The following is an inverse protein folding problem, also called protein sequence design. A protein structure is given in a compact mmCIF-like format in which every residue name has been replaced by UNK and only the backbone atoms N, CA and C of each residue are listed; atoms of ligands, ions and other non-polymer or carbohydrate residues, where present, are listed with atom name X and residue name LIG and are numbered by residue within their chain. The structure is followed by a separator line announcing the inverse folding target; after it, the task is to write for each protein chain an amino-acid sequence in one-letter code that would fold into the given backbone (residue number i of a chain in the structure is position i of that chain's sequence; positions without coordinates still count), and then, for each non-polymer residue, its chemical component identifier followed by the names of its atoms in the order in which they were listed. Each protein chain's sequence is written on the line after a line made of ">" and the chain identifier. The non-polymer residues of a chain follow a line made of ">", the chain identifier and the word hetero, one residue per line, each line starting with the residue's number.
data_IF_582946615328
#
_entry.id   IF_582946615328
#
_cell.length_a   1.000
_cell.length_b   1.000
_cell.length_c   1.000
_cell.angle_alpha   90.00
_cell.angle_beta   90.00
_cell.angle_gamma   90.00
#
_symmetry.space_group_name_H-M   'P 1'
#
loop_
_entity.id
_entity.type
_entity.pdbx_description
1 polymer ?
#
# COMPACT_ATOMS: atom_id res chain seq x y z
N UNK A 1 -14.91 -18.92 -2.99
CA UNK A 1 -14.35 -17.94 -4.42
C UNK A 1 -12.93 -18.01 -4.41
N UNK A 2 -12.23 -17.72 -5.96
CA UNK A 2 -10.94 -18.24 -6.28
C UNK A 2 -9.98 -17.27 -5.74
N UNK A 3 -8.97 -17.60 -5.03
CA UNK A 3 -7.99 -16.78 -4.39
C UNK A 3 -7.42 -15.90 -5.42
N UNK A 4 -7.30 -16.48 -6.51
CA UNK A 4 -7.42 -15.32 -7.57
C UNK A 4 -7.79 -14.71 -8.23
N UNK A 5 -8.84 -14.40 -7.42
CA UNK A 5 -10.02 -13.24 -7.36
C UNK A 5 -10.07 -12.35 -6.26
N UNK A 6 -9.46 -13.15 -5.45
CA UNK A 6 -9.19 -11.57 -4.24
C UNK A 6 -7.93 -10.75 -4.79
N UNK A 7 -6.79 -11.34 -5.25
CA UNK A 7 -5.23 -11.14 -5.93
C UNK A 7 -5.69 -9.77 -6.92
N UNK A 8 -6.52 -10.12 -7.73
CA UNK A 8 -6.74 -9.32 -8.61
C UNK A 8 -7.66 -8.18 -8.44
N UNK A 9 -8.48 -8.34 -6.97
CA UNK A 9 -8.72 -6.93 -6.27
C UNK A 9 -8.08 -6.04 -6.06
N UNK A 10 -6.52 -6.69 -4.85
CA UNK A 10 -6.08 -5.78 -4.28
C UNK A 10 -5.27 -5.53 -5.27
N UNK A 11 -4.57 -5.90 -6.48
CA UNK A 11 -3.82 -4.99 -8.00
C UNK A 11 -4.48 -4.15 -8.56
N UNK A 12 -5.63 -4.25 -8.69
CA UNK A 12 -6.19 -3.05 -9.11
C UNK A 12 -6.67 -2.03 -8.93
N UNK A 13 -6.56 -1.86 -7.44
CA UNK A 13 -6.70 -0.51 -6.31
C UNK A 13 -5.51 -0.39 -6.18
N UNK A 14 -4.71 -0.57 -6.24
CA UNK A 14 -2.90 0.54 -6.07
C UNK A 14 -2.80 1.68 -6.86
N UNK A 15 -3.36 1.01 -8.58
CA UNK A 15 -3.30 2.11 -9.66
C UNK A 15 -4.30 3.32 -9.51
N UNK A 16 -5.53 3.01 -8.47
CA UNK A 16 -6.18 4.38 -8.67
C UNK A 16 -6.18 5.13 -7.46
N UNK A 17 -5.12 4.88 -6.59
CA UNK A 17 -4.31 5.53 -5.48
C UNK A 17 -3.52 7.04 -6.15
N UNK A 18 -2.90 6.86 -7.23
CA UNK A 18 -2.07 7.75 -7.45
C UNK A 18 -2.72 8.75 -8.28
N UNK A 19 -3.83 8.58 -9.02
CA UNK A 19 -4.40 10.05 -9.97
C UNK A 19 -5.11 10.97 -9.55
N UNK A 20 -4.76 11.22 -8.53
CA UNK A 20 -5.79 12.20 -7.47
C UNK A 20 -4.84 13.36 -6.69
N UNK A 21 -3.52 14.21 -7.74
CA UNK A 21 -3.46 15.14 -7.49
C UNK A 21 -3.31 16.26 -8.73
N UNK A 22 -4.57 16.33 -9.38
CA UNK A 22 -4.52 17.58 -10.62
C UNK A 22 -5.26 18.19 -9.90
N UNK A 23 -5.11 19.59 -9.60
CA UNK A 23 -5.70 20.64 -8.90
C UNK A 23 -4.67 21.86 -8.64
N UNK A 24 -3.38 21.82 -9.03
CA UNK A 24 -2.73 22.73 -9.15
C UNK A 24 -2.30 23.72 -9.35
N UNK A 25 -2.36 23.49 -11.24
CA UNK A 25 -1.92 23.91 -12.25
C UNK A 25 -2.23 25.70 -12.14
N UNK A 26 -3.71 25.88 -11.85
CA UNK A 26 -4.55 27.49 -12.03
C UNK A 26 -3.52 28.46 -11.25
N UNK A 27 -2.93 28.28 -10.00
CA UNK A 27 -2.48 29.08 -9.23
C UNK A 27 -0.72 29.08 -9.95
N UNK A 28 -0.25 28.66 -10.46
CA UNK A 28 1.19 28.79 -10.93
C UNK A 28 1.28 29.54 -11.96
N UNK A 29 -0.09 30.05 -12.64
CA UNK A 29 0.35 31.27 -13.50
C UNK A 29 0.72 32.55 -13.70
N UNK A 30 -0.46 32.94 -12.48
CA UNK A 30 -0.19 34.04 -11.93
C UNK A 30 0.86 34.57 -11.09
N UNK A 31 1.27 34.09 -10.60
CA UNK A 31 2.98 33.86 -10.21
C UNK A 31 4.12 33.87 -10.81
N UNK A 32 3.97 33.41 -11.91
CA UNK A 32 5.20 33.39 -12.91
C UNK A 32 5.40 34.80 -13.97
N UNK A 33 4.12 35.33 -14.19
CA UNK A 33 4.11 36.73 -14.99
C UNK A 33 4.11 37.85 -13.99
N UNK A 34 4.54 37.54 -12.61
CA UNK A 34 5.20 38.85 -11.81
C UNK A 34 6.48 38.92 -12.03
N UNK A 35 6.84 37.81 -11.90
CA UNK A 35 9.01 37.21 -11.93
C UNK A 35 9.34 37.81 -12.78
N UNK A 36 8.03 38.43 -14.18
CA UNK A 36 9.23 38.13 -15.57
C UNK A 36 10.01 39.30 -15.67
N UNK A 37 9.76 40.71 -14.91
CA UNK A 37 9.79 42.62 -15.31
C UNK A 37 11.04 42.71 -14.50
N UNK A 38 11.96 41.44 -13.23
CA UNK A 38 12.79 42.25 -13.04
C UNK A 38 14.47 41.56 -12.78
N UNK A 39 14.46 40.28 -13.68
CA UNK A 39 16.37 40.42 -13.81
C UNK A 39 16.87 40.07 -15.59
N UNK A 40 16.94 41.45 -15.74
CA UNK A 40 18.33 41.65 -16.81
C UNK A 40 19.64 41.60 -16.03
N UNK A 41 20.51 41.05 -16.58
CA UNK A 41 21.94 41.16 -16.61
C UNK A 41 22.12 40.32 -15.27
N UNK A 42 22.62 39.19 -15.49
CA UNK A 42 23.79 38.49 -14.88
C UNK A 42 23.68 37.25 -15.33
N UNK A 43 24.55 36.91 -16.72
CA UNK A 43 25.09 35.57 -17.16
C UNK A 43 26.28 33.98 -16.94
N UNK A 44 25.88 34.20 -15.95
CA UNK A 44 26.81 32.74 -15.66
C UNK A 44 25.94 31.03 -16.15
N UNK A 45 26.69 30.39 -17.00
CA UNK A 45 26.11 29.15 -17.59
C UNK A 45 25.67 28.43 -16.84
N UNK A 46 24.95 28.01 -16.02
CA UNK A 46 24.10 26.76 -15.25
C UNK A 46 23.99 25.51 -16.14
N UNK A 47 24.62 24.80 -15.56
CA UNK A 47 24.93 23.23 -16.00
C UNK A 47 23.14 23.14 -16.18
N UNK A 48 22.97 22.40 -17.10
CA UNK A 48 21.59 21.89 -16.53
C UNK A 48 21.42 20.55 -15.78
N UNK A 49 20.91 20.71 -15.21
CA UNK A 49 20.55 19.04 -14.35
C UNK A 49 20.19 18.35 -15.65
N UNK A 50 21.00 17.17 -15.29
CA UNK A 50 20.64 15.67 -15.78
C UNK A 50 19.99 15.53 -15.26
N UNK A 51 18.69 15.27 -15.39
CA UNK A 51 17.79 14.10 -15.48
C UNK A 51 18.10 13.00 -15.36
N UNK A 52 18.54 12.53 -14.47
CA UNK A 52 18.25 10.86 -13.71
C UNK A 52 17.84 10.40 -14.08
N UNK A 53 17.17 9.63 -15.11
CA UNK A 53 16.88 8.78 -15.85
C UNK A 53 16.58 7.35 -14.45
N UNK A 54 15.62 7.31 -13.67
CA UNK A 54 15.61 6.57 -12.63
C UNK A 54 15.38 4.93 -13.90
N UNK A 55 16.29 4.23 -14.16
CA UNK A 55 16.03 3.13 -14.86
C UNK A 55 15.37 2.38 -13.53
N UNK A 56 14.06 1.78 -14.35
CA UNK A 56 13.00 1.08 -13.43
C UNK A 56 13.84 -1.00 -13.00
N UNK A 57 14.43 -0.10 -11.57
CA UNK A 57 15.19 -1.41 -10.88
C UNK A 57 14.47 -2.97 -11.56
N UNK A 58 15.68 -3.90 -11.93
CA UNK A 58 14.88 -4.68 -12.47
C UNK A 58 15.05 -5.99 -11.28
N UNK A 59 14.08 -5.79 -10.87
CA UNK A 59 14.33 -6.75 -9.81
C UNK A 59 14.76 -8.41 -10.12
N UNK A 60 15.62 -8.85 -9.47
CA UNK A 60 16.21 -10.41 -9.65
C UNK A 60 15.20 -11.51 -9.89
N UNK A 61 14.90 -11.76 -10.92
CA UNK A 61 13.59 -12.83 -10.79
C UNK A 61 13.74 -13.82 -9.78
N UNK A 62 15.62 -14.18 -9.32
CA UNK A 62 15.53 -14.52 -8.47
C UNK A 62 15.64 -14.74 -6.71
N UNK A 63 15.24 -12.85 -6.73
CA UNK A 63 14.81 -12.29 -5.47
C UNK A 63 13.25 -12.39 -5.39
N UNK A 64 12.83 -11.89 -6.29
CA UNK A 64 11.47 -11.81 -6.65
C UNK A 64 10.51 -13.76 -6.59
N UNK A 65 11.10 -14.53 -6.73
CA UNK A 65 10.99 -15.82 -6.99
C UNK A 65 11.08 -15.95 -4.94
N UNK A 66 11.78 -15.94 -4.76
CA UNK A 66 12.38 -16.02 -3.02
C UNK A 66 11.53 -14.77 -2.31
N UNK A 67 10.81 -14.20 -2.16
CA UNK A 67 9.80 -13.18 -2.27
C UNK A 67 8.72 -13.62 -1.92
N UNK A 68 7.95 -14.06 -3.28
CA UNK A 68 7.04 -14.96 -3.14
C UNK A 68 6.64 -15.98 -3.09
N UNK A 69 7.62 -16.95 -2.30
CA UNK A 69 7.93 -18.03 -1.47
C UNK A 69 7.74 -17.65 -0.01
N UNK A 70 8.16 -16.67 0.68
CA UNK A 70 7.99 -15.90 1.71
C UNK A 70 6.55 -15.74 2.22
N UNK A 71 6.26 -15.24 1.05
CA UNK A 71 4.38 -14.68 0.80
C UNK A 71 3.64 -15.54 1.09
N UNK A 72 3.92 -16.53 0.28
CA UNK A 72 3.01 -17.68 0.40
C UNK A 72 2.97 -18.30 1.49
N UNK A 73 3.95 -18.65 2.46
CA UNK A 73 3.67 -19.44 4.02
C UNK A 73 3.85 -18.08 5.01
N UNK A 74 3.73 -16.77 4.77
CA UNK A 74 2.97 -16.10 5.33
C UNK A 74 1.38 -16.14 5.21
N UNK A 75 0.85 -16.15 3.85
CA UNK A 75 -0.43 -16.35 3.77
C UNK A 75 -1.09 -17.37 4.75
N UNK A 76 -0.19 -18.58 4.44
CA UNK A 76 -0.41 -19.87 4.72
C UNK A 76 -0.50 -19.55 6.48
N UNK A 77 0.34 -19.04 7.24
CA UNK A 77 0.72 -18.55 8.51
C UNK A 77 -0.86 -17.49 9.43
N UNK A 78 -0.76 -16.86 8.51
CA UNK A 78 -2.12 -16.01 8.48
C UNK A 78 -2.91 -16.43 9.11
N UNK A 79 -3.66 -17.18 7.56
CA UNK A 79 -4.92 -17.96 7.41
C UNK A 79 -5.51 -18.94 8.54
N UNK A 80 -3.67 -19.75 9.09
CA UNK A 80 -3.63 -20.40 10.18
C UNK A 80 -4.53 -20.05 11.34
N UNK A 81 -3.71 -18.71 11.70
CA UNK A 81 -4.06 -17.80 13.03
C UNK A 81 -5.22 -17.36 13.11
N UNK A 82 -6.19 -16.56 11.86
CA UNK A 82 -7.39 -16.05 12.40
C UNK A 82 -8.50 -16.80 11.80
N UNK A 83 -8.41 -17.79 11.41
CA UNK A 83 -9.62 -18.80 11.57
C UNK A 83 -10.46 -18.80 10.04
N UNK A 84 -11.44 -19.48 10.24
CA UNK A 84 -12.30 -19.75 8.85
C UNK A 84 -13.13 -18.55 8.46
N UNK A 85 -13.31 -17.76 9.59
CA UNK A 85 -14.31 -16.29 9.30
C UNK A 85 -13.82 -15.26 8.46
N UNK A 86 -12.16 -15.35 7.69
CA UNK A 86 -10.95 -14.53 7.11
C UNK A 86 -10.30 -15.08 5.85
N UNK A 87 -10.57 -15.11 5.00
CA UNK A 87 -10.02 -15.41 3.63
C UNK A 87 -8.51 -13.99 3.89
N UNK A 88 -7.61 -14.91 3.38
CA UNK A 88 -6.38 -14.29 3.25
C UNK A 88 -4.99 -14.21 2.03
N UNK A 89 -4.58 -12.94 1.57
CA UNK A 89 -4.31 -13.51 0.23
C UNK A 89 -3.04 -12.38 0.18
N UNK A 90 -1.64 -12.91 -0.13
CA UNK A 90 -0.60 -12.16 0.49
C UNK A 90 0.48 -12.03 -1.58
N UNK A 91 0.40 -11.24 -1.46
CA UNK A 91 1.15 -10.51 -2.81
C UNK A 91 2.14 -9.87 -2.97
N UNK A 92 3.50 -10.20 -3.39
CA UNK A 92 5.00 -9.25 -4.27
C UNK A 92 4.53 -8.34 -5.23
N UNK A 93 4.29 -6.83 -5.13
CA UNK A 93 3.55 -6.74 -6.68
C UNK A 93 4.90 -6.02 -7.28
N UNK A 94 4.98 -5.51 -8.34
CA UNK A 94 5.67 -5.32 -9.33
C UNK A 94 7.17 -4.42 -8.69
N UNK A 95 6.94 -3.85 -7.24
CA UNK A 95 7.84 -2.89 -7.05
C UNK A 95 8.94 -3.44 -5.92
N UNK A 96 8.29 -5.10 -5.87
CA UNK A 96 8.59 -5.95 -5.16
C UNK A 96 8.46 -5.60 -3.68
N UNK A 97 7.11 -4.98 -3.06
CA UNK A 97 6.49 -5.01 -2.11
C UNK A 97 5.86 -5.82 -1.79
N UNK A 98 5.28 -6.14 -0.51
CA UNK A 98 4.21 -7.14 0.49
C UNK A 98 3.16 -6.44 0.50
N UNK A 99 2.33 -6.85 -0.23
CA UNK A 99 0.23 -6.64 0.11
C UNK A 99 0.02 -7.60 0.93
N UNK A 100 -0.81 -7.33 1.53
CA UNK A 100 -1.77 -8.29 2.89
C UNK A 100 -3.16 -8.15 2.51
N UNK A 101 -4.01 -9.02 1.73
CA UNK A 101 -5.59 -8.35 1.91
C UNK A 101 -5.90 -9.46 2.93
N UNK A 102 -6.73 -8.82 4.33
CA UNK A 102 -7.73 -9.75 4.79
C UNK A 102 -8.80 -9.48 5.23
N UNK A 103 -10.01 -10.46 4.73
CA UNK A 103 -11.16 -10.19 4.23
C UNK A 103 -12.15 -10.67 5.65
N UNK A 104 -12.92 -9.92 6.40
CA UNK A 104 -14.04 -10.39 7.20
C UNK A 104 -14.90 -11.10 6.66
N UNK A 105 -15.06 -12.57 6.07
CA UNK A 105 -15.98 -12.86 5.50
C UNK A 105 -17.87 -12.89 5.80
N UNK A 106 -17.56 -12.61 7.70
CA UNK A 106 -19.28 -12.73 8.20
C UNK A 106 -19.73 -11.31 8.56
N UNK A 107 -19.13 -9.76 8.11
CA UNK A 107 -19.33 -8.85 8.73
C UNK A 107 -19.53 -7.49 7.20
N UNK A 108 -20.20 -7.36 7.04
CA UNK A 108 -20.12 -6.23 5.91
C UNK A 108 -20.09 -4.99 6.95
N UNK A 109 -19.33 -3.43 6.09
CA UNK A 109 -18.80 -2.46 6.83
C UNK A 109 -19.20 -1.46 6.59
N UNK A 110 -19.79 -1.72 5.14
CA UNK A 110 -20.41 -0.27 3.67
C UNK A 110 -21.33 0.36 4.23
N UNK A 111 -21.96 -0.18 5.45
CA UNK A 111 -23.35 0.46 6.27
C UNK A 111 -23.05 1.38 7.08
N UNK A 112 -21.81 1.22 7.81
CA UNK A 112 -21.42 2.05 8.63
C UNK A 112 -20.37 3.39 8.57
N UNK A 113 -20.61 4.41 9.41
CA UNK A 113 -19.98 5.61 9.46
C UNK A 113 -17.95 4.95 10.26
N UNK A 114 -17.25 6.03 9.60
CA UNK A 114 -15.84 5.58 9.57
C UNK A 114 -15.61 5.80 11.41
N UNK A 115 -16.22 6.37 12.17
CA UNK A 115 -15.90 6.50 13.75
C UNK A 115 -16.70 5.09 14.24
N UNK A 116 -17.72 4.40 13.82
CA UNK A 116 -18.00 3.50 13.87
C UNK A 116 -17.32 1.98 13.48
N UNK A 117 -16.48 2.27 12.60
CA UNK A 117 -15.77 1.08 12.16
C UNK A 117 -14.81 1.16 12.83
N UNK A 118 -14.15 1.89 13.45
CA UNK A 118 -13.04 2.57 14.29
C UNK A 118 -13.24 1.90 15.53
N UNK A 119 -14.12 1.90 16.12
CA UNK A 119 -14.58 1.78 17.24
C UNK A 119 -14.91 0.12 17.28
N UNK A 120 -15.39 -0.14 16.37
CA UNK A 120 -15.56 -2.06 16.16
C UNK A 120 -14.34 -2.65 16.23
N UNK A 121 -13.31 -1.73 15.23
CA UNK A 121 -12.30 -2.44 14.74
C UNK A 121 -11.13 -2.28 16.17
N UNK A 122 -11.37 -1.71 16.90
CA UNK A 122 -10.58 -1.53 18.29
C UNK A 122 -11.23 -2.61 19.12
N UNK A 123 -12.11 -2.61 19.18
CA UNK A 123 -13.10 -3.55 20.32
C UNK A 123 -12.72 -4.60 19.96
N UNK A 124 -12.85 -5.35 18.81
CA UNK A 124 -12.35 -6.86 18.60
C UNK A 124 -10.96 -7.17 18.11
N UNK A 125 -10.41 -6.13 18.46
CA UNK A 125 -8.66 -6.24 18.49
C UNK A 125 -8.26 -6.63 16.82
N UNK A 126 -9.35 -5.59 16.14
CA UNK A 126 -9.17 -6.12 14.43
C UNK A 126 -7.66 -5.26 14.31
N UNK A 127 -7.87 -3.89 14.28
CA UNK A 127 -6.64 -3.20 14.38
C UNK A 127 -5.48 -3.49 15.20
N UNK A 128 -5.33 -4.04 15.86
CA UNK A 128 -4.16 -4.51 16.93
C UNK A 128 -3.62 -5.65 16.62
N UNK A 129 -4.20 -6.67 15.68
CA UNK A 129 -4.08 -7.70 14.91
C UNK A 129 -3.26 -7.08 13.67
N UNK A 130 -4.23 -6.43 13.19
CA UNK A 130 -3.54 -6.14 11.80
C UNK A 130 -2.40 -5.44 11.74
N UNK A 131 -2.06 -4.35 13.07
CA UNK A 131 -0.67 -3.80 13.00
C UNK A 131 0.41 -4.98 13.69
N UNK A 132 0.29 -5.95 14.36
CA UNK A 132 1.02 -6.87 14.79
C UNK A 132 1.37 -8.20 13.54
N UNK A 133 0.51 -8.31 12.74
CA UNK A 133 0.37 -9.11 11.22
C UNK A 133 1.61 -8.14 10.19
N UNK A 134 1.08 -7.10 9.91
CA UNK A 134 2.40 -6.19 9.53
C UNK A 134 4.20 -6.51 9.86
N UNK A 135 3.99 -5.83 11.62
CA UNK A 135 5.04 -5.88 11.92
C UNK A 135 5.82 -7.05 12.04
N UNK A 136 5.35 -8.08 11.79
CA UNK A 136 5.88 -9.63 12.05
C UNK A 136 6.23 -9.93 10.84
N UNK A 137 5.25 -9.77 9.48
CA UNK A 137 5.37 -9.94 7.82
C UNK A 137 6.46 -9.54 7.44
N UNK A 138 7.00 -7.44 7.78
CA UNK A 138 8.13 -7.15 7.72
C UNK A 138 9.50 -7.66 8.39
N UNK A 139 9.25 -7.96 9.73
CA UNK A 139 9.99 -9.16 10.12
C UNK A 139 10.65 -10.15 9.54
N UNK A 140 9.77 -10.62 8.96
CA UNK A 140 10.31 -12.27 8.11
C UNK A 140 11.17 -11.87 7.02
N UNK A 141 10.67 -10.64 5.96
CA UNK A 141 11.81 -10.21 5.09
C UNK A 141 12.59 -9.85 5.28
N UNK A 142 12.75 -9.17 6.57
CA UNK A 142 13.97 -8.46 6.58
C UNK A 142 14.94 -9.07 7.26
N UNK A 143 14.61 -10.62 7.76
CA UNK A 143 15.16 -11.68 8.19
C UNK A 143 15.41 -12.29 7.37
N UNK A 144 15.54 -12.71 6.13
CA UNK A 144 15.80 -13.44 5.02
C UNK A 144 16.49 -12.01 4.54
N UNK A 145 16.52 -11.26 4.55
CA UNK A 145 17.87 -10.04 3.81
C UNK A 145 17.27 -9.23 3.12
N UNK A 146 15.96 -8.85 3.04
CA UNK A 146 15.12 -8.28 2.06
C UNK A 146 14.61 -7.05 2.97
N UNK A 147 14.53 -6.07 1.92
CA UNK A 147 13.85 -4.66 2.44
C UNK A 147 12.67 -4.37 1.85
N UNK A 148 11.63 -4.73 2.22
CA UNK A 148 10.31 -5.08 1.33
C UNK A 148 9.16 -4.33 2.81
N UNK A 149 8.28 -3.32 2.04
CA UNK A 149 7.52 -2.48 2.61
C UNK A 149 6.59 -3.17 2.57
N UNK A 150 5.46 -3.53 4.19
CA UNK A 150 4.21 -4.44 4.18
C UNK A 150 3.05 -3.46 4.02
N UNK A 151 2.33 -2.96 3.58
CA UNK A 151 0.51 -2.52 3.85
C UNK A 151 -0.03 -3.94 3.51
N UNK A 152 -1.30 -4.04 4.86
CA UNK A 152 -2.18 -4.54 5.07
C UNK A 152 -3.51 -3.61 4.78
N UNK A 153 -4.45 -4.44 3.83
CA UNK A 153 -5.95 -3.69 3.24
C UNK A 153 -6.73 -4.65 4.29
N UNK A 154 -7.69 -4.38 5.12
CA UNK A 154 -8.46 -5.26 5.84
C UNK A 154 -9.97 -4.79 5.06
N UNK A 155 -11.00 -5.52 4.65
CA UNK A 155 -11.85 -5.67 3.71
C UNK A 155 -13.29 -6.16 4.43
N UNK A 156 -14.70 -6.16 4.49
CA UNK A 156 -15.86 -6.56 5.05
C UNK A 156 -15.93 -7.65 3.86
N UNK A 157 -16.96 -8.53 4.17
CA UNK A 157 -17.78 -9.74 3.11
C UNK A 157 -17.86 -9.36 2.30
N UNK A 158 -18.56 -7.80 1.62
CA UNK A 158 -18.73 -7.28 -0.12
C UNK A 158 -17.06 -6.85 -0.10
N UNK A 159 -16.19 -7.09 0.31
CA UNK A 159 -14.96 -6.78 0.10
C UNK A 159 -14.38 -5.45 -0.06
N UNK A 160 -15.45 -4.29 0.44
CA UNK A 160 -14.89 -3.13 0.47
C UNK A 160 -13.77 -2.49 1.09
N UNK A 161 -12.55 -1.71 1.05
CA UNK A 161 -11.45 -1.86 2.18
C UNK A 161 -12.00 -0.94 3.19
N UNK A 162 -12.07 -0.91 4.25
CA UNK A 162 -12.27 0.01 5.45
C UNK A 162 -11.08 0.54 6.31
N UNK A 163 -9.89 -0.58 6.42
CA UNK A 163 -8.92 -0.22 7.32
C UNK A 163 -7.58 -0.56 6.67
N UNK A 164 -6.53 0.33 6.47
CA UNK A 164 -5.26 -0.11 5.71
C UNK A 164 -3.95 0.03 7.22
N UNK A 165 -2.97 -0.66 7.26
CA UNK A 165 -1.94 -0.60 7.63
C UNK A 165 -0.54 -0.76 7.10
N UNK A 166 0.02 0.42 7.40
CA UNK A 166 1.34 0.74 6.99
C UNK A 166 2.13 1.02 8.14
N UNK A 167 3.14 0.72 8.40
CA UNK A 167 4.17 1.52 9.40
C UNK A 167 3.71 1.16 10.36
N UNK A 168 2.73 0.39 10.86
CA UNK A 168 2.91 0.66 12.48
C UNK A 168 1.25 1.26 12.33
N UNK A 169 0.62 2.10 11.80
CA UNK A 169 -0.45 2.96 11.46
C UNK A 169 -1.49 2.03 10.83
N UNK A 170 -2.65 2.64 11.52
CA UNK A 170 -3.76 2.04 10.59
C UNK A 170 -4.82 3.55 10.44
N UNK A 171 -4.78 3.36 8.92
CA UNK A 171 -6.12 4.24 8.55
C UNK A 171 -7.29 3.46 8.20
N UNK A 172 -8.72 4.69 8.37
CA UNK A 172 -9.77 4.19 8.37
C UNK A 172 -10.35 5.02 7.39
N UNK A 173 -11.30 4.43 6.15
CA UNK A 173 -11.87 5.07 5.25
C UNK A 173 -13.24 5.45 5.27
#
# INVERSE_FOLDING_TARGET
>A
MNKKVLSLLLSGMLVVGMVGCSSTEEIAEEAYNDAKDKVEDTAEPVEEPKDEVVEPQVVDEKERANKEALASDLESTIANSMGANYEVAVVIDDNGDCNIGIADTTTIYSGYDKETIKSLSKQYGLESGAISIQENAEAVFVNAGYDVSVTIMVTGADYTPFMIVMHGIATYN
#
